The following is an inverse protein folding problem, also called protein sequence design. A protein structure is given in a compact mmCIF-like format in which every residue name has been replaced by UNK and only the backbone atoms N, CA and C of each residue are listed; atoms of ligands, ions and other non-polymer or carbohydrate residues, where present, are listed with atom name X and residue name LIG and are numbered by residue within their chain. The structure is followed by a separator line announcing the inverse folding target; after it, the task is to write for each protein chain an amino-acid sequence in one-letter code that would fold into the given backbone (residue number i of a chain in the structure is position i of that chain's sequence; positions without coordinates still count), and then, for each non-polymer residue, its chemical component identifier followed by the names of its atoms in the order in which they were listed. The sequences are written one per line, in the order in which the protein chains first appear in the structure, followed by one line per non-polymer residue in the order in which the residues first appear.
data_IF_230676738651
#
_entry.id   IF_230676738651
#
_cell.length_a   1.000
_cell.length_b   1.000
_cell.length_c   1.000
_cell.angle_alpha   90.00
_cell.angle_beta   90.00
_cell.angle_gamma   90.00
#
_symmetry.space_group_name_H-M   'P 1'
#
loop_
_entity.id
_entity.type
_entity.pdbx_description
1 polymer ?
#
# COMPACT_ATOMS: atom_id res chain seq x y z
N UNK A 1 -20.34 -4.79 6.47
CA UNK A 1 -19.02 -3.43 6.20
C UNK A 1 -19.44 -3.05 7.79
N UNK A 2 -18.15 -3.52 9.01
CA UNK A 2 -17.89 -2.62 10.00
C UNK A 2 -17.91 -1.15 10.57
N UNK A 3 -18.11 -0.63 11.07
CA UNK A 3 -17.61 0.65 11.76
C UNK A 3 -16.48 1.25 11.07
N UNK A 4 -15.39 0.40 10.85
CA UNK A 4 -14.22 0.44 11.08
C UNK A 4 -13.43 0.65 9.61
N UNK A 5 -14.61 -0.35 8.83
CA UNK A 5 -14.49 0.00 7.30
C UNK A 5 -14.96 1.38 7.16
N UNK A 6 -16.59 1.10 7.25
CA UNK A 6 -16.95 2.78 7.00
C UNK A 6 -16.50 3.87 7.08
N UNK A 7 -15.65 4.08 8.32
CA UNK A 7 -14.84 5.37 8.54
C UNK A 7 -13.57 5.41 7.71
N UNK A 8 -12.78 4.50 7.58
CA UNK A 8 -12.06 4.45 6.25
C UNK A 8 -12.64 5.07 5.01
N UNK A 9 -13.95 4.48 4.52
CA UNK A 9 -14.53 4.32 3.05
C UNK A 9 -15.24 5.89 2.58
N UNK A 10 -15.41 6.33 4.18
CA UNK A 10 -15.89 7.70 4.33
C UNK A 10 -14.79 8.68 4.80
N UNK A 11 -13.32 8.32 4.69
CA UNK A 11 -12.24 9.10 4.85
C UNK A 11 -12.45 10.22 6.35
N UNK A 12 -12.84 9.13 7.42
CA UNK A 12 -13.26 10.22 8.34
C UNK A 12 -11.85 9.45 9.79
N UNK A 13 -10.98 9.82 9.50
CA UNK A 13 -9.88 9.89 10.19
C UNK A 13 -10.65 9.92 12.05
N UNK A 14 -11.00 10.66 12.34
CA UNK A 14 -11.55 11.59 13.58
C UNK A 14 -12.15 9.87 14.23
N UNK A 15 -13.23 9.58 13.55
CA UNK A 15 -13.84 8.27 13.51
C UNK A 15 -13.72 6.91 13.93
N UNK A 16 -12.64 6.54 12.89
CA UNK A 16 -11.55 5.59 12.91
C UNK A 16 -10.64 6.07 13.80
N UNK A 17 -10.20 6.94 14.40
CA UNK A 17 -9.20 7.27 15.86
C UNK A 17 -9.96 6.48 16.82
N UNK A 18 -11.40 7.44 16.84
CA UNK A 18 -11.92 7.11 18.58
C UNK A 18 -12.52 5.72 18.15
N UNK A 19 -12.57 5.17 17.32
CA UNK A 19 -12.73 3.50 17.05
C UNK A 19 -11.97 2.84 17.30
N UNK A 20 -10.41 2.88 17.48
CA UNK A 20 -9.16 2.26 17.51
C UNK A 20 -8.70 2.70 18.73
N UNK A 21 -9.40 4.03 19.64
CA UNK A 21 -8.88 4.53 20.77
C UNK A 21 -10.19 3.54 21.89
N UNK A 22 -11.09 3.10 21.16
CA UNK A 22 -11.95 2.10 22.44
C UNK A 22 -11.36 0.63 22.07
N UNK A 23 -10.10 0.28 21.69
CA UNK A 23 -9.63 -0.70 21.98
C UNK A 23 -9.89 -1.85 20.89
N UNK A 24 -10.39 -1.24 19.72
CA UNK A 24 -10.47 -2.28 18.64
C UNK A 24 -9.22 -2.75 18.01
N UNK A 25 -8.98 -3.89 17.05
CA UNK A 25 -7.70 -3.95 16.36
C UNK A 25 -7.30 -3.14 15.61
N UNK A 26 -6.56 -2.78 14.89
CA UNK A 26 -6.21 -2.31 13.48
C UNK A 26 -5.68 -3.10 12.38
N UNK A 27 -5.50 -4.32 12.79
CA UNK A 27 -5.32 -5.39 11.96
C UNK A 27 -6.77 -5.82 11.76
N UNK A 28 -7.96 -5.60 12.33
CA UNK A 28 -9.42 -5.97 12.02
C UNK A 28 -9.74 -6.36 10.33
N UNK A 29 -9.89 -7.24 9.46
CA UNK A 29 -10.22 -8.32 8.95
C UNK A 29 -11.53 -8.42 8.90
N UNK A 30 -12.00 -8.16 7.26
CA UNK A 30 -13.62 -8.74 6.98
C UNK A 30 -12.72 -9.12 5.28
N UNK A 31 -12.99 -8.93 4.16
CA UNK A 31 -12.29 -9.77 2.86
C UNK A 31 -10.89 -9.06 3.05
N UNK A 32 -10.70 -7.93 3.46
CA UNK A 32 -9.30 -7.36 3.55
C UNK A 32 -9.17 -6.94 4.96
N UNK A 33 -7.90 -6.30 5.40
CA UNK A 33 -7.55 -5.57 6.36
C UNK A 33 -7.45 -3.87 6.67
N UNK A 34 -8.13 -3.08 7.20
CA UNK A 34 -8.31 -1.86 7.06
C UNK A 34 -6.80 -0.83 6.64
N UNK A 35 -5.63 -1.17 6.72
CA UNK A 35 -4.88 -1.07 5.82
C UNK A 35 -4.95 -1.32 4.25
N UNK A 36 -5.20 -2.28 4.20
CA UNK A 36 -5.25 -2.48 2.25
C UNK A 36 -6.93 -2.19 1.98
N UNK A 37 -7.99 -1.56 3.02
CA UNK A 37 -9.03 -1.06 2.57
C UNK A 37 -8.81 0.48 1.97
N UNK A 38 -7.63 0.77 3.32
CA UNK A 38 -7.38 2.38 3.08
C UNK A 38 -6.70 2.35 1.76
N UNK A 39 -5.66 1.85 1.11
CA UNK A 39 -4.86 1.88 -0.04
C UNK A 39 -5.79 1.73 -1.27
N UNK A 40 -6.76 0.37 -1.62
CA UNK A 40 -7.51 0.19 -1.84
C UNK A 40 -8.49 1.27 -2.63
N UNK A 41 -8.69 2.46 -1.45
CA UNK A 41 -10.24 3.49 -1.20
C UNK A 41 -9.35 4.36 -1.40
N UNK A 42 -8.03 4.56 -1.77
CA UNK A 42 -7.15 5.89 -1.56
C UNK A 42 -7.88 6.85 -0.59
N UNK A 43 -7.33 6.51 0.33
CA UNK A 43 -7.45 7.17 1.55
C UNK A 43 -6.23 8.10 1.66
N UNK A 44 -6.52 9.02 2.37
CA UNK A 44 -6.05 10.28 2.57
C UNK A 44 -4.57 9.97 3.36
N UNK A 45 -3.30 10.62 4.31
CA UNK A 45 -2.61 10.27 4.86
C UNK A 45 -2.78 10.58 6.14
N UNK A 46 -3.63 10.77 6.59
CA UNK A 46 -4.21 10.59 8.12
C UNK A 46 -5.16 9.54 8.69
N UNK A 47 -5.49 9.00 7.42
CA UNK A 47 -5.91 7.40 7.95
C UNK A 47 -5.12 6.49 7.97
N UNK A 48 -3.97 6.38 6.67
CA UNK A 48 -2.75 5.65 7.39
C UNK A 48 -2.36 6.00 8.54
N UNK A 49 -1.63 7.04 9.06
CA UNK A 49 -1.12 7.72 10.13
C UNK A 49 -2.23 7.23 11.14
N UNK A 50 -3.02 7.31 11.70
CA UNK A 50 -4.27 6.81 12.60
C UNK A 50 -4.25 4.99 12.74
N UNK A 51 -4.28 4.66 11.16
CA UNK A 51 -3.88 2.81 11.45
C UNK A 51 -2.45 2.31 11.91
N UNK A 52 -1.46 3.22 11.29
CA UNK A 52 0.11 2.94 11.58
C UNK A 52 0.10 2.80 13.08
N UNK A 53 0.04 4.15 13.60
CA UNK A 53 0.01 4.37 15.29
C UNK A 53 -0.73 3.65 16.05
N UNK A 54 -1.74 2.93 15.73
CA UNK A 54 -2.44 1.45 16.66
C UNK A 54 -2.10 0.40 15.98
N UNK A 55 -0.83 0.39 15.21
CA UNK A 55 -0.14 -0.54 15.50
C UNK A 55 -0.61 -1.96 14.06
N UNK A 56 -1.12 -1.27 12.86
CA UNK A 56 -1.48 -1.86 11.84
C UNK A 56 -0.51 -2.58 10.97
N UNK A 57 -0.56 -3.81 10.55
CA UNK A 57 0.34 -4.75 9.93
C UNK A 57 0.51 -3.88 7.85
N UNK A 58 1.64 -2.72 7.87
CA UNK A 58 2.09 -2.25 6.71
C UNK A 58 2.23 -3.36 5.74
N UNK A 59 2.65 -4.47 5.81
CA UNK A 59 2.88 -5.26 5.02
C UNK A 59 2.07 -6.51 4.60
N UNK A 60 0.88 -6.49 5.21
CA UNK A 60 -0.30 -7.53 4.86
C UNK A 60 -0.93 -7.28 3.57
N UNK A 61 -0.67 -8.06 2.75
CA UNK A 61 -0.98 -8.66 1.81
C UNK A 61 -2.04 -9.47 1.16
N UNK A 62 -3.19 -9.08 0.28
CA UNK A 62 -4.18 -10.30 -0.53
C UNK A 62 -3.47 -10.19 -1.99
N UNK A 63 -2.34 -10.56 -2.12
CA UNK A 63 -1.58 -10.66 -3.31
C UNK A 63 -1.62 -9.16 -3.41
N UNK A 64 -2.36 -7.91 -3.16
CA UNK A 64 -1.28 -6.72 -3.22
C UNK A 64 -1.35 -6.08 -1.49
N UNK A 65 -0.24 -5.07 -1.80
CA UNK A 65 -0.13 -4.49 -0.22
C UNK A 65 -0.63 -3.30 -0.29
N UNK A 66 -0.31 -2.65 0.71
CA UNK A 66 -0.72 -0.74 0.47
C UNK A 66 0.09 -0.03 0.01
N UNK A 67 0.90 -0.31 0.07
CA UNK A 67 2.06 0.50 -1.18
C UNK A 67 2.33 -0.18 -1.93
N UNK A 68 1.98 -1.11 -2.29
CA UNK A 68 1.47 -1.21 -3.95
C UNK A 68 0.45 -0.45 -4.47
N UNK A 69 -0.90 -0.71 -3.68
CA UNK A 69 -1.80 0.47 -3.96
C UNK A 69 -1.60 1.56 -4.17
N UNK A 70 -1.26 2.65 -3.47
CA UNK A 70 -0.94 4.00 -3.16
C UNK A 70 0.45 4.07 -4.57
N UNK A 71 0.94 2.90 -5.32
CA UNK A 71 1.40 3.39 -6.30
C UNK A 71 0.92 3.06 -7.45
N UNK A 72 -0.23 3.87 -7.43
CA UNK A 72 -1.30 3.40 -8.56
C UNK A 72 -1.32 5.14 -9.05
N UNK A 73 -1.32 5.85 -7.74
CA UNK A 73 -1.76 6.99 -7.68
C UNK A 73 -1.04 8.36 -7.58
N UNK A 74 -0.92 9.34 -8.67
CA UNK A 74 -0.17 10.19 -8.75
C UNK A 74 0.37 11.15 -7.74
N UNK A 75 -0.61 11.42 -6.69
CA UNK A 75 -0.92 12.17 -5.80
C UNK A 75 -0.61 11.33 -4.40
N UNK A 76 -0.11 10.27 -4.10
CA UNK A 76 0.38 9.27 -2.96
C UNK A 76 1.17 9.67 -2.63
N UNK A 77 2.23 10.35 -2.73
CA UNK A 77 3.74 10.51 -2.16
C UNK A 77 3.56 10.39 -0.73
N UNK A 78 2.97 11.22 -0.42
CA UNK A 78 3.10 11.38 1.53
C UNK A 78 2.91 9.78 1.81
N UNK A 79 1.52 9.43 1.53
CA UNK A 79 1.12 7.98 2.34
C UNK A 79 2.50 7.19 1.06
N UNK A 80 3.07 7.08 0.44
CA UNK A 80 4.09 6.03 -0.10
C UNK A 80 5.39 6.23 1.11
N UNK A 81 5.82 7.59 1.08
CA UNK A 81 6.86 7.90 2.16
C UNK A 81 6.12 7.23 3.06
N UNK A 82 5.11 7.61 4.17
CA UNK A 82 4.69 7.31 5.57
C UNK A 82 4.68 5.25 5.53
N UNK A 83 4.26 5.02 4.39
CA UNK A 83 3.90 3.25 4.63
C UNK A 83 5.79 2.85 4.62
N UNK A 84 6.70 3.52 3.66
CA UNK A 84 8.00 3.26 3.71
C UNK A 84 9.20 3.40 4.79
N UNK A 85 8.65 4.33 5.33
CA UNK A 85 9.34 5.06 6.94
C UNK A 85 8.67 3.88 7.94
N UNK A 86 7.37 3.54 7.84
CA UNK A 86 7.00 2.74 8.73
C UNK A 86 7.08 0.76 8.41
N UNK A 87 8.13 0.71 7.83
CA UNK A 87 8.62 -0.68 7.02
C UNK A 87 7.86 -1.28 5.95
N UNK A 88 7.59 -0.76 5.24
CA UNK A 88 6.80 -1.32 4.16
C UNK A 88 7.40 -2.02 3.41
N UNK A 89 7.54 -3.48 2.92
CA UNK A 89 8.20 -4.30 1.99
C UNK A 89 8.09 -3.39 0.52
N UNK A 90 9.07 -2.84 0.34
CA UNK A 90 9.06 -2.04 -0.99
C UNK A 90 8.94 -2.65 -2.44
N UNK A 91 10.07 -4.62 -2.08
CA UNK A 91 9.98 -4.85 -3.36
C UNK A 91 9.06 -5.89 -3.32
N UNK A 92 7.40 -6.22 -2.69
CA UNK A 92 6.44 -7.09 -2.48
C UNK A 92 6.14 -7.05 -4.19
N UNK A 93 5.39 -7.65 -4.50
CA UNK A 93 5.23 -8.06 -6.06
C UNK A 93 3.95 -8.79 -6.47
N UNK A 94 2.74 -8.21 -7.15
CA UNK A 94 1.75 -8.53 -7.84
C UNK A 94 2.02 -8.75 -9.23
N UNK A 95 3.38 -9.39 -9.93
CA UNK A 95 3.23 -9.59 -11.15
C UNK A 95 4.37 -8.35 -10.77
N UNK A 96 3.89 -6.95 -10.56
CA UNK A 96 4.72 -5.98 -10.86
C UNK A 96 5.51 -5.17 -9.46
N UNK A 97 6.32 -4.86 -9.00
CA UNK A 97 6.46 -3.93 -7.77
C UNK A 97 6.18 -2.57 -7.86
N UNK A 98 6.31 -2.11 -6.56
CA UNK A 98 5.94 -0.84 -6.49
C UNK A 98 6.79 0.45 -7.29
N UNK A 99 7.91 -0.58 -7.91
CA UNK A 99 9.05 0.50 -8.50
C UNK A 99 8.46 0.59 -10.21
N UNK A 100 7.54 -0.64 -10.20
CA UNK A 100 7.52 -1.13 -11.80
C UNK A 100 5.94 0.02 -12.07
N UNK A 101 5.26 -0.13 -11.19
CA UNK A 101 3.91 0.68 -11.32
C UNK A 101 4.34 1.72 -11.28
N UNK A 102 5.39 2.63 -10.33
CA UNK A 102 6.07 4.18 -10.93
C UNK A 102 6.32 4.28 -12.15
N UNK A 103 6.74 3.80 -12.82
CA UNK A 103 7.80 4.12 -14.06
C UNK A 103 6.57 4.13 -14.89
N UNK A 104 5.18 3.38 -14.64
CA UNK A 104 4.33 3.83 -16.00
C UNK A 104 3.72 5.15 -15.77
N UNK A 105 3.93 5.78 -15.41
CA UNK A 105 3.47 7.52 -14.88
C UNK A 105 4.35 8.33 -15.37
N UNK A 106 4.84 9.19 -16.22
CA UNK A 106 6.08 10.09 -15.64
C UNK A 106 6.00 11.12 -15.33
N UNK A 107 4.62 11.43 -14.35
CA UNK A 107 4.98 12.13 -13.09
C UNK A 107 5.53 11.56 -11.73
N UNK A 108 5.66 10.38 -11.36
CA UNK A 108 6.00 9.77 -10.49
C UNK A 108 7.41 10.22 -10.07
N UNK A 109 8.42 10.94 -10.65
CA UNK A 109 9.83 10.99 -10.84
C UNK A 109 10.55 11.01 -9.38
N UNK A 110 9.88 11.50 -8.16
CA UNK A 110 10.31 11.48 -6.76
C UNK A 110 9.77 10.44 -6.00
N UNK A 111 8.23 9.64 -6.09
CA UNK A 111 8.22 8.19 -6.15
C UNK A 111 9.25 7.38 -6.45
N UNK A 112 9.78 7.75 -7.76
CA UNK A 112 10.46 6.81 -8.38
C UNK A 112 12.09 6.80 -7.18
N UNK A 113 12.50 7.96 -7.00
CA UNK A 113 13.42 8.24 -6.20
C UNK A 113 13.89 8.07 -5.17
N UNK A 114 12.08 8.30 -4.28
CA UNK A 114 12.35 7.85 -2.72
C UNK A 114 12.61 5.90 -2.99
N UNK A 115 11.50 5.27 -3.77
CA UNK A 115 11.13 3.71 -3.41
C UNK A 115 12.80 3.61 -4.09
N UNK A 116 13.79 3.88 -5.19
CA UNK A 116 15.50 3.70 -5.49
C UNK A 116 16.25 3.81 -3.82
N UNK A 117 15.99 5.05 -3.43
CA UNK A 117 17.12 5.47 -1.91
C UNK A 117 16.21 4.44 -0.77
N UNK A 118 15.13 3.95 -0.93
CA UNK A 118 14.55 2.75 -0.17
C UNK A 118 14.92 1.02 -0.04
N UNK A 119 15.43 1.10 -0.91
CA UNK A 119 16.30 -0.02 -1.31
C UNK A 119 15.40 -1.01 -2.15
N UNK A 120 14.88 -0.39 -3.28
CA UNK A 120 14.19 -1.24 -4.30
C UNK A 120 15.31 -2.19 -4.98
N UNK A 121 14.43 -3.22 -5.55
CA UNK A 121 15.35 -3.81 -6.44
C UNK A 121 15.03 -3.18 -7.80
N UNK A 122 16.00 -2.28 -8.51
CA UNK A 122 15.95 -1.68 -9.97
C UNK A 122 15.86 -2.78 -10.72
N UNK A 123 16.54 -4.13 -10.82
CA UNK A 123 16.59 -4.89 -11.51
C UNK A 123 15.36 -6.35 -11.45
N UNK A 124 14.56 -5.83 -10.37
CA UNK A 124 13.51 -6.48 -10.38
C UNK A 124 12.57 -6.65 -11.92
N UNK A 125 12.47 -8.22 -12.25
CA UNK A 125 11.28 -8.22 -13.43
C UNK A 125 10.36 -8.62 -13.63
N UNK A 126 9.50 -8.11 -13.92
CA UNK A 126 8.18 -8.31 -14.12
C UNK A 126 7.84 -9.91 -14.14
N UNK A 127 7.08 -10.74 -13.40
CA UNK A 127 6.70 -11.82 -13.67
C UNK A 127 5.04 -12.09 -14.30
N UNK A 128 5.56 -12.17 -15.55
CA UNK A 128 5.14 -12.48 -16.86
C UNK A 128 4.68 -13.72 -16.50
N UNK A 129 3.34 -14.46 -15.87
CA UNK A 129 3.24 -15.46 -16.17
C UNK A 129 2.84 -15.56 -17.56
N UNK A 130 3.85 -16.62 -17.65
CA UNK A 130 3.96 -16.97 -19.56
C UNK A 130 3.14 -18.10 -19.46
N UNK A 131 2.03 -18.09 -19.20
CA UNK A 131 1.61 -19.64 -19.97
C UNK A 131 2.26 -20.00 -21.07
N UNK A 132 3.55 -19.86 -21.67
CA UNK A 132 4.57 -19.87 -23.03
C UNK A 132 5.72 -20.55 -22.62
N UNK A 133 5.69 -22.35 -22.82
CA UNK A 133 6.73 -22.67 -23.25
C UNK A 133 6.62 -22.13 -24.30
N UNK A 134 7.84 -20.91 -24.61
CA UNK A 134 9.03 -20.84 -25.83
C UNK A 134 10.02 -20.08 -25.27
N UNK A 135 11.12 -21.64 -25.03
CA UNK A 135 12.43 -21.60 -25.22
C UNK A 135 13.25 -20.82 -24.42
N UNK A 136 14.14 -21.43 -23.20
CA UNK A 136 15.86 -21.28 -23.03
C UNK A 136 15.99 -21.42 -24.62
N UNK A 137 17.44 -20.44 -24.44
CA UNK A 137 18.80 -20.51 -25.47
C UNK A 137 18.57 -21.99 -26.32
#
# INVERSE_FOLDING_TARGET
MSELFKAITAKDANLLKQLLDSGKDANTKENETLILRAGSSLAPYEIFEVLISHGADVNYANDVTALLYSTYHPAAFEVIKLLIDSGADVNHSNKRTPLHNSCLNSNKLEVIKLLVNSKSDVNARERVILNTQILSF
#
